data_IF_069296526830
#
_entry.id   IF_069296526830
#
_cell.length_a   1.000
_cell.length_b   1.000
_cell.length_c   1.000
_cell.angle_alpha   90.00
_cell.angle_beta   90.00
_cell.angle_gamma   90.00
#
_symmetry.space_group_name_H-M   'P 1'
#
loop_
_entity.id
_entity.type
_entity.pdbx_description
1 polymer ?
#
# COMPACT_ATOMS: atom_id res chain seq x y z
N UNK A 1 -4.51 25.20 -13.39
CA UNK A 1 -4.55 25.06 -14.75
C UNK A 1 -4.85 23.82 -15.31
N UNK A 2 -5.63 22.89 -15.64
CA UNK A 2 -5.77 21.50 -16.06
C UNK A 2 -4.70 21.13 -17.18
N UNK A 3 -4.28 20.19 -17.54
CA UNK A 3 -3.01 19.97 -18.57
C UNK A 3 -3.86 19.58 -20.13
N UNK A 4 -5.20 19.43 -19.48
CA UNK A 4 -5.75 18.86 -20.74
C UNK A 4 -7.50 19.45 -20.38
N UNK A 5 -8.24 19.46 -21.48
CA UNK A 5 -9.50 19.90 -21.35
C UNK A 5 -10.28 19.03 -21.15
N UNK A 6 -11.66 18.73 -20.40
CA UNK A 6 -12.68 17.97 -19.87
C UNK A 6 -13.30 17.11 -21.08
N UNK A 7 -13.43 17.71 -22.16
CA UNK A 7 -13.48 17.07 -23.56
C UNK A 7 -12.73 15.83 -23.98
N UNK A 8 -11.44 15.99 -23.13
CA UNK A 8 -10.68 15.05 -23.75
C UNK A 8 -10.63 14.19 -22.82
N UNK A 9 -10.78 13.97 -21.74
CA UNK A 9 -11.00 12.90 -20.78
C UNK A 9 -11.97 11.35 -21.44
N UNK A 10 -11.78 10.52 -21.03
CA UNK A 10 -13.14 9.53 -20.76
C UNK A 10 -14.24 9.82 -20.28
N UNK A 11 -14.98 9.65 -20.16
CA UNK A 11 -16.47 9.41 -19.67
C UNK A 11 -16.40 8.34 -18.28
N UNK A 12 -15.99 9.53 -16.61
CA UNK A 12 -15.86 8.42 -15.41
C UNK A 12 -17.46 7.62 -14.94
N UNK A 13 -17.16 6.36 -14.78
CA UNK A 13 -18.51 5.29 -14.78
C UNK A 13 -17.87 4.90 -12.77
N UNK A 14 -18.57 4.28 -12.52
CA UNK A 14 -18.18 3.39 -11.29
C UNK A 14 -17.81 2.02 -11.69
N UNK A 15 -17.43 1.66 -10.51
CA UNK A 15 -15.72 -0.14 -11.17
C UNK A 15 -17.17 -1.38 -11.28
N UNK A 16 -18.75 -1.26 -11.23
CA UNK A 16 -19.30 -2.20 -11.95
C UNK A 16 -20.03 -1.95 -12.57
N UNK A 17 -20.14 -1.13 -13.26
CA UNK A 17 -20.89 -0.59 -14.70
C UNK A 17 -20.80 -0.96 -15.15
N UNK A 18 -21.89 -1.96 -16.00
CA UNK A 18 -21.51 -2.80 -17.37
C UNK A 18 -20.74 -1.18 -19.12
N UNK A 19 -19.99 -2.04 -19.10
CA UNK A 19 -19.38 -0.52 -20.17
C UNK A 19 -19.40 -1.50 -21.85
N UNK A 20 -20.55 -2.39 -21.65
CA UNK A 20 -19.93 -3.28 -22.99
C UNK A 20 -20.16 -4.52 -22.94
N UNK A 21 -20.05 -5.72 -24.03
CA UNK A 21 -19.49 -7.15 -23.93
C UNK A 21 -17.84 -6.83 -24.36
N UNK A 22 -17.35 -8.55 -24.45
CA UNK A 22 -16.90 -8.71 -25.08
C UNK A 22 -16.88 -8.59 -26.99
N UNK A 23 -15.71 -8.09 -27.91
CA UNK A 23 -15.94 -7.79 -29.04
C UNK A 23 -15.50 -8.99 -30.01
N UNK A 24 -16.22 -9.60 -30.69
CA UNK A 24 -16.08 -10.88 -31.81
C UNK A 24 -14.46 -10.82 -31.80
N UNK A 25 -13.50 -10.04 -31.98
CA UNK A 25 -11.74 -10.26 -32.17
C UNK A 25 -11.38 -10.52 -30.94
N UNK A 26 -11.92 -9.86 -29.82
CA UNK A 26 -11.17 -10.16 -28.38
C UNK A 26 -11.77 -11.55 -27.97
N UNK A 27 -13.21 -11.93 -28.18
CA UNK A 27 -13.80 -13.38 -28.16
C UNK A 27 -12.77 -14.39 -28.70
N UNK A 28 -12.22 -14.32 -30.25
CA UNK A 28 -11.77 -14.95 -30.75
C UNK A 28 -9.82 -15.16 -30.12
N UNK A 29 -9.35 -14.18 -29.51
CA UNK A 29 -7.81 -14.32 -29.15
C UNK A 29 -8.33 -14.85 -27.75
N UNK A 30 -9.37 -15.38 -26.81
CA UNK A 30 -9.09 -15.03 -25.48
C UNK A 30 -10.34 -16.35 -25.09
N UNK A 31 -10.95 -16.70 -25.77
CA UNK A 31 -11.95 -17.63 -26.20
C UNK A 31 -13.32 -17.69 -25.11
N UNK A 32 -13.14 -15.95 -24.54
CA UNK A 32 -14.16 -15.71 -24.00
C UNK A 32 -15.88 -15.54 -25.28
N UNK A 33 -16.93 -15.74 -24.29
CA UNK A 33 -18.29 -15.11 -25.26
C UNK A 33 -18.33 -14.07 -25.28
N UNK A 34 -18.73 -13.59 -26.29
CA UNK A 34 -19.30 -12.17 -26.97
C UNK A 34 -20.35 -12.03 -25.69
N UNK A 35 -21.16 -12.82 -25.20
CA UNK A 35 -21.88 -12.15 -24.40
C UNK A 35 -21.26 -12.21 -22.75
N UNK A 36 -20.24 -11.76 -23.00
CA UNK A 36 -19.57 -11.81 -21.20
C UNK A 36 -19.54 -10.37 -21.47
N UNK A 37 -20.14 -9.51 -20.19
CA UNK A 37 -20.04 -8.53 -19.71
C UNK A 37 -18.59 -8.36 -19.74
N UNK A 38 -18.37 -6.81 -19.77
CA UNK A 38 -17.16 -5.71 -19.61
C UNK A 38 -17.38 -4.79 -18.48
N UNK A 39 -16.93 -4.82 -17.15
CA UNK A 39 -17.31 -3.40 -16.52
C UNK A 39 -16.35 -2.52 -16.87
N UNK A 40 -16.49 -1.35 -16.14
CA UNK A 40 -15.41 -0.16 -15.76
C UNK A 40 -13.84 -0.89 -15.07
N UNK A 41 -14.44 -1.47 -14.28
CA UNK A 41 -12.81 -1.96 -13.09
C UNK A 41 -12.74 -0.64 -12.52
N UNK A 42 -11.54 -0.87 -12.14
CA UNK A 42 -10.51 -0.06 -11.09
C UNK A 42 -9.33 -0.26 -10.87
N UNK A 43 -8.35 0.30 -10.55
CA UNK A 43 -7.06 0.58 -9.85
C UNK A 43 -6.63 -0.86 -8.99
N UNK A 44 -5.78 -0.90 -9.06
CA UNK A 44 -4.87 -2.46 -8.40
C UNK A 44 -4.96 -2.12 -7.30
N UNK A 45 -4.42 -1.11 -6.33
CA UNK A 45 -4.55 -1.19 -4.76
C UNK A 45 -6.16 -1.09 -4.79
N UNK A 46 -7.36 -0.80 -5.03
CA UNK A 46 -8.98 -0.99 -5.04
C UNK A 46 -9.09 -2.06 -5.21
N UNK A 47 -8.72 -2.68 -6.43
CA UNK A 47 -9.02 -4.16 -6.74
C UNK A 47 -8.17 -5.08 -5.38
N UNK A 48 -6.95 -5.08 -4.84
CA UNK A 48 -6.48 -5.78 -3.79
C UNK A 48 -7.64 -5.00 -2.58
N UNK A 49 -7.94 -3.76 -2.05
CA UNK A 49 -8.54 -3.69 -1.25
C UNK A 49 -9.64 -4.72 -1.61
N UNK A 50 -10.56 -4.76 -2.06
CA UNK A 50 -11.98 -5.36 -2.39
C UNK A 50 -11.48 -7.08 -2.09
N UNK A 51 -10.76 -7.28 -2.98
CA UNK A 51 -10.13 -8.62 -2.47
C UNK A 51 -9.96 -9.28 -0.76
N UNK A 52 -10.01 -8.21 -0.52
CA UNK A 52 -9.62 -8.93 1.43
C UNK A 52 -11.30 -8.13 2.17
N UNK A 53 -12.46 -7.86 1.26
CA UNK A 53 -13.06 -7.52 1.78
C UNK A 53 -13.13 -6.25 2.23
N UNK A 54 -12.48 -5.17 2.08
CA UNK A 54 -12.61 -3.97 2.45
C UNK A 54 -13.36 -3.11 1.53
N UNK A 55 -15.16 -2.99 1.64
CA UNK A 55 -16.39 -2.34 1.20
C UNK A 55 -16.89 -1.07 1.59
N UNK A 56 -16.63 -1.09 2.87
CA UNK A 56 -17.70 0.07 3.40
C UNK A 56 -17.08 0.70 4.54
N UNK A 57 -17.91 2.10 5.02
CA UNK A 57 -17.50 2.90 5.60
C UNK A 57 -16.51 2.41 6.98
N UNK A 58 -15.73 2.93 7.37
CA UNK A 58 -15.12 1.86 9.02
C UNK A 58 -13.83 1.02 8.37
N UNK A 59 -14.02 0.00 7.27
CA UNK A 59 -13.13 -1.11 6.68
C UNK A 59 -11.38 -0.43 6.49
N UNK A 60 -10.41 -0.75 6.70
CA UNK A 60 -9.36 -0.36 6.30
C UNK A 60 -8.73 -1.89 5.80
N UNK A 61 -7.91 -1.82 4.73
CA UNK A 61 -6.79 -2.26 4.37
C UNK A 61 -5.37 -1.68 4.54
N UNK A 62 -4.37 -2.54 5.00
CA UNK A 62 -2.67 -2.48 5.41
C UNK A 62 -1.98 -3.29 4.93
N UNK A 63 -1.30 -2.86 3.20
CA UNK A 63 -0.85 -3.51 2.52
C UNK A 63 0.40 -3.40 2.85
N UNK A 64 1.48 -4.35 3.10
CA UNK A 64 2.70 -4.70 3.95
C UNK A 64 3.56 -5.62 3.38
N UNK A 65 4.22 -4.63 2.11
CA UNK A 65 4.96 -4.76 1.08
C UNK A 65 6.23 -4.13 1.63
N UNK A 66 7.19 -4.25 0.21
CA UNK A 66 8.39 -3.50 0.33
C UNK A 66 8.09 -1.93 0.66
N UNK A 67 6.71 -1.16 0.05
CA UNK A 67 6.27 -0.12 0.81
C UNK A 67 5.22 -0.64 1.80
N UNK A 68 4.52 0.31 1.94
CA UNK A 68 3.46 0.38 3.01
C UNK A 68 1.96 1.04 1.95
N UNK A 69 1.10 0.86 2.04
CA UNK A 69 -0.12 1.17 1.70
C UNK A 69 -1.45 1.23 2.25
N UNK A 70 -1.69 2.26 2.64
CA UNK A 70 -3.19 1.92 3.02
C UNK A 70 -4.35 2.42 2.28
N UNK A 71 -5.17 1.48 2.57
CA UNK A 71 -6.70 1.95 2.15
C UNK A 71 -8.06 2.18 3.36
N UNK A 72 -8.87 3.58 3.19
CA UNK A 72 -9.00 3.27 4.79
C UNK A 72 -10.73 3.83 3.97
N UNK A 73 -11.75 3.57 3.95
CA UNK A 73 -13.30 3.41 3.31
C UNK A 73 -13.85 4.72 4.12
N UNK A 74 -14.14 5.55 3.91
CA UNK A 74 -14.97 6.50 4.59
C UNK A 74 -16.61 7.26 4.29
N UNK A 75 -17.22 7.52 5.16
CA UNK A 75 -18.59 8.01 4.06
C UNK A 75 -18.80 8.94 3.83
N UNK A 76 -17.80 10.10 4.01
CA UNK A 76 -17.71 11.52 3.53
C UNK A 76 -16.55 11.97 3.28
N UNK A 77 -16.45 12.35 1.83
CA UNK A 77 -15.44 12.51 1.40
C UNK A 77 -14.64 14.12 2.49
N UNK A 78 -13.38 13.89 2.14
CA UNK A 78 -12.25 15.08 3.26
C UNK A 78 -11.56 15.71 2.20
N UNK A 79 -11.37 16.64 1.66
CA UNK A 79 -10.06 17.09 1.48
C UNK A 79 -8.86 17.51 2.23
N UNK A 80 -8.55 16.49 2.50
CA UNK A 80 -7.82 16.61 3.31
C UNK A 80 -5.80 16.54 2.31
N UNK A 81 -5.24 17.40 1.82
CA UNK A 81 -3.86 17.50 0.61
C UNK A 81 -2.92 16.40 1.70
N UNK A 82 -2.91 15.83 2.80
CA UNK A 82 -1.95 14.91 3.48
C UNK A 82 -2.14 13.59 2.66
N UNK A 83 -3.43 13.45 2.27
CA UNK A 83 -3.17 11.80 1.91
C UNK A 83 -4.30 12.24 0.70
N UNK A 84 -4.05 11.02 -0.40
CA UNK A 84 -5.58 10.82 -1.24
C UNK A 84 -6.48 10.35 -1.24
N UNK A 85 -7.26 11.17 -1.25
CA UNK A 85 -8.57 11.22 -0.83
C UNK A 85 -9.42 11.19 -2.45
N UNK A 86 -10.34 10.63 -2.67
CA UNK A 86 -11.70 10.22 -3.77
C UNK A 86 -12.94 9.25 -3.96
N UNK A 87 -13.67 9.35 -4.70
CA UNK A 87 -14.40 8.69 -4.80
C UNK A 87 -14.05 6.83 -4.74
N UNK A 88 -14.24 5.95 -4.05
CA UNK A 88 -13.75 4.38 -4.01
C UNK A 88 -14.75 3.63 -5.08
N UNK A 89 -15.11 2.30 -4.80
CA UNK A 89 -15.38 1.12 -5.78
C UNK A 89 -16.72 1.76 -5.93
N UNK A 90 -18.04 1.85 -4.97
CA UNK A 90 -19.07 1.92 -5.21
C UNK A 90 -19.78 3.40 -5.25
N UNK A 91 -21.06 3.80 -5.73
CA UNK A 91 -21.82 5.04 -5.62
C UNK A 91 -21.98 5.04 -3.98
N UNK A 92 -21.54 6.62 -3.68
CA UNK A 92 -21.45 6.70 -2.46
C UNK A 92 -20.89 6.31 -0.87
N UNK A 93 -19.73 5.97 -1.78
CA UNK A 93 -18.46 5.46 -0.52
C UNK A 93 -16.82 6.11 -1.46
N UNK A 94 -16.45 6.65 -0.42
CA UNK A 94 -14.97 7.23 -0.63
C UNK A 94 -13.78 6.99 -0.06
N UNK A 95 -12.34 6.93 -0.03
CA UNK A 95 -11.27 6.60 0.52
C UNK A 95 -10.73 7.58 0.58
N UNK A 96 -9.75 7.28 1.76
CA UNK A 96 -8.66 7.92 2.14
C UNK A 96 -7.58 7.07 2.09
N UNK A 97 -6.75 7.65 1.00
CA UNK A 97 -5.28 6.54 1.35
C UNK A 97 -4.02 7.52 1.38
N UNK A 98 -2.78 6.56 2.09
CA UNK A 98 -1.49 6.70 2.82
C UNK A 98 -0.74 5.76 2.38
N UNK A 99 0.75 6.41 1.95
CA UNK A 99 1.65 5.39 1.27
C UNK A 99 3.23 6.03 1.81
N UNK A 100 3.92 4.68 2.47
CA UNK A 100 5.14 4.97 2.48
C UNK A 100 5.67 4.30 1.71
N UNK A 101 6.86 4.46 1.26
CA UNK A 101 8.13 3.86 0.12
C UNK A 101 8.67 3.05 0.58
N UNK A 102 9.63 3.21 1.89
CA UNK A 102 10.14 2.29 2.75
C UNK A 102 9.30 0.92 4.00
N UNK A 103 8.91 0.10 4.13
CA UNK A 103 8.92 -0.93 5.06
C UNK A 103 9.62 -2.03 4.84
N UNK A 104 8.72 -3.39 4.03
CA UNK A 104 9.69 -4.72 4.29
C UNK A 104 11.51 -4.10 3.66
N UNK A 105 11.47 -2.87 2.35
CA UNK A 105 12.99 -2.73 2.26
C UNK A 105 13.56 -2.23 3.39
N UNK A 106 13.27 -1.49 4.29
CA UNK A 106 13.65 -1.19 5.81
C UNK A 106 13.98 -2.46 6.17
N UNK A 107 13.11 -3.08 6.61
CA UNK A 107 13.61 -4.60 7.27
C UNK A 107 14.92 -4.91 6.77
N UNK A 108 14.75 -5.42 5.29
CA UNK A 108 16.06 -5.70 4.57
C UNK A 108 17.23 -5.10 4.79
N UNK A 109 17.34 -3.57 4.28
CA UNK A 109 18.00 -3.12 4.99
C UNK A 109 18.93 -3.24 6.17
N UNK A 110 18.06 -3.34 7.64
CA UNK A 110 18.00 -3.58 8.73
C UNK A 110 18.82 -4.54 9.20
N UNK A 111 18.73 -6.01 8.19
CA UNK A 111 18.72 -7.43 8.41
C UNK A 111 20.64 -7.39 7.66
N UNK A 112 20.49 -6.44 6.81
CA UNK A 112 21.59 -6.17 5.36
C UNK A 112 23.05 -5.72 6.45
N UNK A 113 22.42 -4.30 7.06
CA UNK A 113 23.55 -3.13 7.63
C UNK A 113 23.78 -3.73 8.77
N UNK A 114 22.72 -4.27 9.86
CA UNK A 114 23.32 -4.50 11.71
C UNK A 114 22.96 -5.52 12.11
N UNK A 115 22.78 -6.85 10.92
CA UNK A 115 22.46 -8.13 11.54
C UNK A 115 22.87 -9.13 10.60
N UNK A 116 24.28 -8.72 10.07
CA UNK A 116 24.57 -9.62 9.51
C UNK A 116 24.99 -10.59 9.89
N UNK A 117 25.65 -11.14 11.55
CA UNK A 117 25.69 -12.09 12.18
C UNK A 117 24.37 -13.29 12.14
N UNK A 118 23.44 -12.37 12.70
CA UNK A 118 22.36 -13.15 12.48
C UNK A 118 21.63 -13.73 11.39
N UNK A 119 21.93 -13.45 10.26
CA UNK A 119 21.63 -13.84 8.70
C UNK A 119 22.83 -14.65 8.60
N UNK A 120 23.58 -14.75 8.56
CA UNK A 120 24.76 -15.98 8.60
C UNK A 120 24.63 -16.98 9.46
N UNK A 121 24.39 -17.16 10.69
CA UNK A 121 23.69 -17.98 11.99
C UNK A 121 22.55 -18.99 11.30
N UNK A 122 21.19 -18.18 10.89
CA UNK A 122 20.39 -18.65 10.58
C UNK A 122 20.40 -18.97 9.07
N UNK A 123 21.31 -18.86 8.25
CA UNK A 123 21.59 -19.25 6.81
C UNK A 123 21.98 -20.70 7.23
N UNK A 124 23.70 -20.82 7.95
CA UNK A 124 24.17 -22.09 8.66
C UNK A 124 22.92 -23.23 9.30
N UNK A 125 22.05 -22.94 9.69
CA UNK A 125 20.89 -23.76 10.46
C UNK A 125 19.91 -24.55 9.51
N UNK A 126 19.98 -23.02 7.98
CA UNK A 126 18.73 -23.39 7.10
C UNK A 126 17.35 -23.07 7.63
N UNK A 127 17.31 -21.68 8.44
CA UNK A 127 16.23 -20.91 9.03
C UNK A 127 16.63 -19.40 8.23
N UNK A 128 14.84 -18.83 8.51
CA UNK A 128 15.02 -18.15 7.68
C UNK A 128 15.44 -16.71 9.01
N UNK A 129 16.09 -16.17 8.38
CA UNK A 129 16.50 -14.86 9.18
C UNK A 129 15.46 -14.22 9.51
N UNK A 130 14.48 -13.86 9.19
CA UNK A 130 13.75 -12.43 9.39
C UNK A 130 13.10 -13.19 10.58
N UNK A 131 12.64 -14.94 10.53
CA UNK A 131 11.78 -15.28 11.70
C UNK A 131 12.74 -14.99 13.02
N UNK A 132 14.18 -15.32 12.77
CA UNK A 132 15.25 -15.61 13.67
C UNK A 132 14.99 -13.39 14.43
N UNK A 133 14.92 -13.16 13.56
CA UNK A 133 14.76 -11.09 14.02
C UNK A 133 13.52 -10.59 14.40
N UNK A 134 12.50 -11.28 14.13
CA UNK A 134 11.05 -11.64 14.67
C UNK A 134 11.08 -12.65 16.21
N UNK A 135 11.92 -13.19 16.26
CA UNK A 135 12.07 -13.77 18.06
C UNK A 135 12.25 -13.19 18.81
N UNK A 136 13.58 -12.58 18.25
CA UNK A 136 14.40 -11.17 19.35
C UNK A 136 13.62 -10.16 19.61
N UNK A 137 12.94 -9.71 18.63
CA UNK A 137 12.07 -8.58 18.90
C UNK A 137 10.96 -8.61 19.67
N UNK A 138 10.52 -10.21 20.17
CA UNK A 138 9.60 -10.17 20.88
C UNK A 138 9.15 -9.84 22.56
N UNK A 139 10.34 -10.17 22.72
CA UNK A 139 10.87 -9.30 24.38
C UNK A 139 10.73 -7.76 24.31
N UNK A 140 11.07 -7.03 23.42
CA UNK A 140 11.11 -5.60 23.19
C UNK A 140 9.87 -5.09 23.64
N UNK A 141 9.62 -4.29 24.79
CA UNK A 141 8.34 -3.89 24.96
C UNK A 141 7.66 -2.59 23.99
N UNK A 142 6.22 -2.74 24.25
CA UNK A 142 5.52 -1.48 23.75
C UNK A 142 6.23 0.05 23.61
N UNK A 143 6.91 0.01 22.56
CA UNK A 143 7.30 1.90 22.51
C UNK A 143 8.67 1.90 22.48
N UNK A 144 9.19 0.46 22.11
CA UNK A 144 11.00 -0.13 22.28
C UNK A 144 12.10 1.06 23.00
N UNK A 145 10.91 1.00 24.25
CA UNK A 145 12.18 1.72 25.48
C UNK A 145 12.30 3.21 25.33
N UNK A 146 11.22 3.52 24.01
CA UNK A 146 11.81 5.33 23.88
C UNK A 146 12.33 5.46 22.77
N UNK A 147 12.68 4.19 21.97
CA UNK A 147 13.48 4.52 20.26
C UNK A 147 12.24 4.59 19.54
N UNK A 148 12.45 5.78 18.41
CA UNK A 148 11.38 5.94 17.34
C UNK A 148 12.04 5.81 16.11
N UNK A 149 11.30 4.93 15.27
CA UNK A 149 12.04 5.39 13.51
C UNK A 149 11.39 5.76 12.59
N UNK A 150 11.85 7.27 12.09
CA UNK A 150 11.48 7.85 11.24
C UNK A 150 12.22 7.16 9.64
N UNK A 151 10.82 6.17 8.93
CA UNK A 151 11.32 5.52 8.04
C UNK A 151 11.44 5.90 6.45
N UNK A 152 12.02 6.99 6.94
CA UNK A 152 11.84 7.71 5.40
C UNK A 152 12.86 7.85 4.52
N UNK A 153 13.80 6.33 4.33
CA UNK A 153 14.81 5.82 3.60
C UNK A 153 14.89 6.32 1.97
N UNK A 154 13.70 6.59 1.28
CA UNK A 154 13.60 6.34 0.36
C UNK A 154 12.37 7.66 0.10
N UNK A 155 13.05 9.12 1.16
CA UNK A 155 11.93 9.86 0.96
C UNK A 155 10.61 9.54 1.86
N UNK A 156 9.55 10.63 1.63
CA UNK A 156 8.41 10.49 2.30
C UNK A 156 7.18 10.83 1.24
N UNK A 157 5.87 10.15 1.39
CA UNK A 157 5.40 10.21 0.32
C UNK A 157 3.68 11.14 1.04
N UNK A 158 3.25 10.28 2.11
CA UNK A 158 2.51 10.96 3.16
C UNK A 158 2.62 11.02 4.48
N UNK A 159 1.93 12.38 5.15
CA UNK A 159 1.22 12.65 4.43
C UNK A 159 2.18 14.42 4.21
N UNK A 160 3.67 14.18 4.36
CA UNK A 160 4.53 15.38 4.21
C UNK A 160 4.77 15.30 3.10
N UNK A 161 5.01 14.49 1.84
CA UNK A 161 5.54 14.23 0.54
C UNK A 161 6.66 15.16 0.27
N UNK A 162 7.39 14.58 1.14
CA UNK A 162 8.79 15.08 0.75
C UNK A 162 9.66 14.58 0.18
N UNK A 163 10.37 14.21 -0.65
CA UNK A 163 11.49 13.28 -1.54
C UNK A 163 12.61 13.14 -1.11
N UNK A 164 13.05 14.18 0.15
CA UNK A 164 14.11 14.75 0.72
C UNK A 164 14.38 14.41 1.79
N UNK A 165 13.16 13.34 2.70
CA UNK A 165 13.52 13.38 3.72
C UNK A 165 14.73 12.22 3.94
N UNK A 166 14.77 11.53 5.36
CA UNK A 166 15.54 10.92 5.44
C UNK A 166 15.09 9.91 6.70
N UNK A 167 15.74 9.12 6.67
CA UNK A 167 15.56 8.10 8.23
C UNK A 167 16.01 8.68 8.94
N UNK A 168 15.52 8.25 10.19
CA UNK A 168 16.21 8.96 11.43
C UNK A 168 15.86 7.50 12.80
N UNK A 169 16.73 7.40 13.35
CA UNK A 169 17.08 6.41 14.02
C UNK A 169 17.07 7.23 15.67
N UNK A 170 15.87 7.48 16.73
CA UNK A 170 16.11 8.70 17.77
C UNK A 170 15.63 7.63 18.87
N UNK A 171 16.32 8.82 20.13
CA UNK A 171 16.38 7.84 21.31
C UNK A 171 17.13 6.80 21.81
N UNK A 172 17.90 6.46 21.08
CA UNK A 172 19.51 5.20 21.29
C UNK A 172 19.97 5.49 22.74
N UNK A 173 20.28 4.72 23.38
CA UNK A 173 21.27 5.03 24.47
C UNK A 173 22.37 3.89 25.16
N UNK A 174 22.84 3.88 25.76
CA UNK A 174 23.35 2.62 26.26
C UNK A 174 23.55 1.31 26.64
N UNK A 175 22.08 1.42 27.04
CA UNK A 175 21.44 0.12 27.25
C UNK A 175 20.31 -0.58 26.35
N UNK A 176 20.25 0.00 24.99
CA UNK A 176 19.89 -1.00 23.59
C UNK A 176 20.67 -1.42 22.97
#
# INVERSE_FOLDING_TARGET
SLFCRRDQLAECRWSDEVIGTVTPAAAAETGLSVHTKVITGTADASAEAFSVGVMKPGDMMVMYGSSIFIIHVVENFTNDRRLWAGPYLFPGTYSMAAGMSTSGTLTRWYKEQFARDVAAEAEERGQNAYEELAKRAEDIPAGSKGVIVLPYFSGERTPINDVKAKGVIFGLNVLH
#
